data_IF_401833345070
#
_entry.id   IF_401833345070
#
_cell.length_a   1.000
_cell.length_b   1.000
_cell.length_c   1.000
_cell.angle_alpha   90.00
_cell.angle_beta   90.00
_cell.angle_gamma   90.00
#
_symmetry.space_group_name_H-M   'P 1'
#
loop_
_entity.id
_entity.type
_entity.pdbx_description
1 polymer ?
#
# COMPACT_ATOMS: atom_id res chain seq x y z
N UNK A 1 -55.82 35.33 -6.74
CA UNK A 1 -54.99 34.30 -7.03
C UNK A 1 -53.68 33.99 -6.10
N UNK A 2 -53.56 32.56 -6.50
CA UNK A 2 -53.06 31.80 -5.60
C UNK A 2 -51.75 31.74 -5.38
N UNK A 3 -51.11 32.12 -4.56
CA UNK A 3 -49.79 32.21 -4.08
C UNK A 3 -49.14 30.57 -3.65
N UNK A 4 -48.37 30.31 -4.57
CA UNK A 4 -47.43 29.08 -5.01
C UNK A 4 -46.17 29.82 -3.59
N UNK A 5 -46.21 28.90 -2.52
CA UNK A 5 -44.42 29.77 -1.77
C UNK A 5 -43.55 28.53 -1.73
N UNK A 6 -42.12 29.05 -2.01
CA UNK A 6 -41.16 28.30 -2.49
C UNK A 6 -40.54 28.34 -1.13
N UNK A 7 -40.37 26.86 -1.07
CA UNK A 7 -39.68 26.78 0.35
C UNK A 7 -38.20 26.18 0.08
N UNK A 8 -36.71 26.59 0.92
CA UNK A 8 -35.79 25.71 0.66
C UNK A 8 -35.15 25.38 2.05
N UNK A 9 -34.58 24.42 1.96
CA UNK A 9 -33.61 23.80 3.11
C UNK A 9 -32.07 23.21 3.09
N UNK A 10 -31.39 23.90 3.50
CA UNK A 10 -29.68 23.65 3.38
C UNK A 10 -29.17 22.52 5.01
N UNK A 11 -28.52 21.90 4.06
CA UNK A 11 -27.81 21.15 5.53
C UNK A 11 -26.26 21.11 4.72
N UNK A 12 -25.35 21.57 6.26
CA UNK A 12 -24.00 21.10 6.03
C UNK A 12 -23.34 19.99 6.96
N UNK A 13 -22.82 19.09 6.07
CA UNK A 13 -21.79 18.38 7.32
C UNK A 13 -20.46 18.84 7.45
N UNK A 14 -19.96 18.86 8.66
CA UNK A 14 -18.26 18.65 8.80
C UNK A 14 -17.87 17.86 8.57
N UNK A 15 -16.94 17.25 7.92
CA UNK A 15 -16.43 16.06 7.43
C UNK A 15 -15.46 15.74 8.08
N UNK A 16 -14.31 16.98 9.01
CA UNK A 16 -13.54 17.11 9.32
C UNK A 16 -11.97 17.54 8.34
N UNK A 17 -11.19 17.73 8.55
CA UNK A 17 -9.71 17.63 7.71
C UNK A 17 -9.95 19.45 6.99
N UNK A 18 -10.89 20.57 7.31
CA UNK A 18 -11.55 21.27 6.73
C UNK A 18 -12.48 21.41 5.57
N UNK A 19 -12.67 20.20 5.49
CA UNK A 19 -14.13 19.51 4.29
C UNK A 19 -15.09 19.61 4.83
N UNK A 20 -15.93 20.11 4.06
CA UNK A 20 -17.54 20.15 4.29
C UNK A 20 -18.67 19.71 3.11
N UNK A 21 -19.91 18.95 3.64
CA UNK A 21 -20.52 18.85 2.39
C UNK A 21 -21.52 19.16 2.69
N UNK A 22 -21.90 20.34 1.67
CA UNK A 22 -23.51 20.73 1.30
C UNK A 22 -24.41 20.29 0.43
N UNK A 23 -26.03 19.82 1.07
CA UNK A 23 -26.80 19.85 0.13
C UNK A 23 -27.70 20.74 0.34
N UNK A 24 -28.27 21.32 -1.01
CA UNK A 24 -29.19 22.52 -0.81
C UNK A 24 -30.62 21.80 -1.47
N UNK A 25 -31.79 22.04 -1.27
CA UNK A 25 -32.91 21.49 -1.96
C UNK A 25 -34.50 22.40 -2.29
N UNK A 26 -34.87 22.65 -3.37
CA UNK A 26 -36.05 23.60 -3.22
C UNK A 26 -37.12 22.84 -2.94
N UNK A 27 -38.65 23.18 -2.28
CA UNK A 27 -39.55 22.60 -3.00
C UNK A 27 -41.12 23.57 -2.82
N UNK A 28 -41.89 23.05 -3.60
CA UNK A 28 -42.92 24.27 -4.19
C UNK A 28 -43.71 23.79 -3.11
N UNK A 29 -44.51 24.61 -2.38
CA UNK A 29 -45.99 24.22 -1.19
C UNK A 29 -46.99 24.59 -2.05
N UNK A 30 -47.56 23.87 -2.62
CA UNK A 30 -49.09 24.22 -3.23
C UNK A 30 -50.18 24.78 -2.31
N UNK A 31 -51.29 25.24 -2.84
CA UNK A 31 -52.37 25.77 -2.42
C UNK A 31 -53.07 24.72 -1.49
N UNK A 32 -53.45 24.35 0.10
CA UNK A 32 -53.98 23.75 0.89
C UNK A 32 -53.16 22.69 0.92
N UNK A 33 -51.77 22.81 0.67
CA UNK A 33 -51.19 21.76 1.60
C UNK A 33 -50.32 22.73 3.03
N UNK A 34 -49.99 21.87 3.98
CA UNK A 34 -49.50 22.26 4.72
C UNK A 34 -48.07 22.27 5.09
N UNK A 35 -47.47 24.03 5.17
CA UNK A 35 -46.57 23.71 5.29
C UNK A 35 -45.23 23.06 5.91
N UNK A 36 -45.93 23.11 6.84
CA UNK A 36 -45.19 22.36 8.30
C UNK A 36 -44.71 20.91 7.54
N UNK A 37 -45.72 19.89 7.23
CA UNK A 37 -45.32 18.96 6.22
C UNK A 37 -44.63 18.60 5.33
N UNK A 38 -44.80 19.63 4.45
CA UNK A 38 -44.11 20.20 3.09
C UNK A 38 -42.50 20.38 3.96
N UNK A 39 -41.78 21.05 4.85
CA UNK A 39 -40.81 21.56 5.01
C UNK A 39 -40.53 20.32 6.10
N UNK A 40 -41.04 19.18 6.70
CA UNK A 40 -40.80 18.08 7.24
C UNK A 40 -39.87 17.01 5.91
N UNK A 41 -40.82 16.82 5.17
CA UNK A 41 -40.56 16.12 3.73
C UNK A 41 -39.15 16.38 3.22
N UNK A 42 -39.53 17.85 2.55
CA UNK A 42 -38.04 18.23 2.40
C UNK A 42 -36.98 18.40 2.97
N UNK A 43 -37.17 18.26 4.34
CA UNK A 43 -35.74 18.01 5.53
C UNK A 43 -35.27 16.45 5.57
N UNK A 44 -36.22 15.72 5.69
CA UNK A 44 -35.53 14.24 5.29
C UNK A 44 -35.18 14.33 4.07
N UNK A 45 -35.67 14.48 3.14
CA UNK A 45 -34.88 13.86 1.74
C UNK A 45 -33.34 14.98 1.77
N UNK A 46 -33.47 16.12 2.22
CA UNK A 46 -31.78 16.64 1.99
C UNK A 46 -31.55 15.84 3.58
N UNK A 47 -31.69 15.23 4.56
CA UNK A 47 -31.04 14.31 5.50
C UNK A 47 -30.36 13.10 4.57
N UNK A 48 -31.41 12.74 3.92
CA UNK A 48 -30.96 11.02 3.20
C UNK A 48 -30.06 10.97 2.03
N UNK A 49 -30.28 11.81 1.28
CA UNK A 49 -29.60 12.23 0.05
C UNK A 49 -27.94 12.83 0.76
N UNK A 50 -27.85 13.71 1.62
CA UNK A 50 -26.17 13.74 1.97
C UNK A 50 -25.92 12.78 2.87
N UNK A 51 -26.33 11.73 3.04
CA UNK A 51 -25.65 11.11 3.97
C UNK A 51 -25.57 9.41 3.03
N UNK A 52 -26.04 9.36 1.88
CA UNK A 52 -26.38 7.81 1.40
C UNK A 52 -24.81 7.34 0.75
N UNK A 53 -24.61 8.97 -0.16
CA UNK A 53 -23.41 8.95 -0.64
C UNK A 53 -22.20 8.03 0.06
N UNK A 54 -22.33 8.66 1.31
CA UNK A 54 -21.07 8.43 2.13
C UNK A 54 -21.07 6.71 2.46
N UNK A 55 -21.84 6.12 2.81
CA UNK A 55 -22.23 5.37 3.35
C UNK A 55 -21.79 3.95 2.34
N UNK A 56 -22.00 3.72 1.63
CA UNK A 56 -22.02 3.44 0.28
C UNK A 56 -20.08 3.34 -0.13
N UNK A 57 -19.69 4.85 -0.19
CA UNK A 57 -18.01 4.73 -0.36
C UNK A 57 -17.29 4.14 0.84
N UNK A 58 -18.06 4.41 1.85
CA UNK A 58 -17.31 3.77 3.03
C UNK A 58 -17.42 2.38 3.05
N UNK A 59 -18.32 1.59 2.60
CA UNK A 59 -18.51 0.00 2.47
C UNK A 59 -17.55 -0.59 1.51
N UNK A 60 -17.43 0.16 0.38
CA UNK A 60 -16.32 -0.41 -0.91
C UNK A 60 -15.16 0.16 -0.18
N UNK A 61 -14.90 1.34 0.75
CA UNK A 61 -13.02 1.35 1.23
C UNK A 61 -13.02 0.53 2.00
N UNK A 62 -14.04 -0.20 2.79
CA UNK A 62 -13.74 -1.18 4.14
C UNK A 62 -13.39 -2.58 3.40
N UNK A 63 -13.76 -2.72 2.25
CA UNK A 63 -14.02 -4.33 1.37
C UNK A 63 -12.22 -4.10 0.78
N UNK A 64 -12.45 -2.85 -0.11
CA UNK A 64 -10.77 -2.66 -0.52
C UNK A 64 -9.54 -2.49 0.20
N UNK A 65 -9.58 -2.09 1.65
CA UNK A 65 -8.74 -2.38 2.65
C UNK A 65 -8.86 -4.00 3.83
N UNK A 66 -9.45 -4.48 3.27
CA UNK A 66 -9.35 -6.00 3.94
C UNK A 66 -8.82 -7.50 2.88
N UNK A 67 -9.05 -6.61 1.68
CA UNK A 67 -8.37 -7.14 0.42
C UNK A 67 -6.96 -6.95 1.02
N UNK A 68 -6.50 -5.82 0.63
CA UNK A 68 -4.98 -5.18 0.76
C UNK A 68 -4.37 -5.59 2.04
N UNK A 69 -4.84 -5.70 2.93
CA UNK A 69 -4.32 -6.24 4.24
C UNK A 69 -4.23 -8.18 4.16
N UNK A 70 -4.92 -8.82 3.56
CA UNK A 70 -4.86 -9.76 3.14
C UNK A 70 -3.36 -10.44 2.46
N UNK A 71 -3.14 -9.37 1.44
CA UNK A 71 -2.35 -9.48 0.05
C UNK A 71 -1.10 -9.28 0.91
N UNK A 72 -0.94 -7.94 1.64
CA UNK A 72 0.18 -7.47 1.98
C UNK A 72 0.71 -8.72 3.17
N UNK A 73 -0.46 -9.39 3.84
CA UNK A 73 -0.02 -10.35 5.11
C UNK A 73 0.52 -11.54 4.15
N UNK A 74 0.20 -12.25 3.01
CA UNK A 74 0.41 -12.74 1.87
C UNK A 74 1.33 -12.58 1.60
N UNK A 75 2.52 -11.79 1.14
CA UNK A 75 3.33 -11.26 0.70
C UNK A 75 4.48 -11.22 1.52
N UNK A 76 4.03 -10.15 2.85
CA UNK A 76 5.19 -10.42 4.27
C UNK A 76 5.14 -12.14 4.74
N UNK A 77 4.56 -13.32 4.06
CA UNK A 77 4.30 -14.37 4.73
C UNK A 77 5.74 -15.04 3.66
N UNK A 78 5.31 -14.54 2.40
CA UNK A 78 6.27 -15.40 1.42
C UNK A 78 7.36 -14.86 1.80
N UNK A 79 7.65 -13.33 1.83
CA UNK A 79 9.02 -12.69 1.98
C UNK A 79 9.69 -13.27 2.92
N UNK A 80 8.96 -13.33 4.35
CA UNK A 80 9.70 -14.27 5.38
C UNK A 80 10.41 -15.66 5.65
N UNK A 81 9.45 -16.26 4.43
CA UNK A 81 9.62 -17.77 4.03
C UNK A 81 10.83 -17.85 2.93
N UNK A 82 10.93 -17.07 2.05
CA UNK A 82 12.62 -16.44 1.06
C UNK A 82 13.42 -16.40 1.83
N UNK A 83 13.18 -15.59 3.00
CA UNK A 83 14.64 -14.78 3.57
C UNK A 83 14.95 -16.00 4.98
N UNK A 84 14.04 -16.49 4.50
CA UNK A 84 14.34 -18.12 5.87
C UNK A 84 15.20 -18.99 5.29
N UNK A 85 14.61 -19.26 3.81
CA UNK A 85 15.05 -20.58 2.74
C UNK A 85 16.67 -19.81 2.15
N UNK A 86 16.90 -18.77 2.49
CA UNK A 86 18.15 -18.32 2.20
C UNK A 86 19.06 -18.05 2.98
N UNK A 87 18.37 -17.61 3.96
CA UNK A 87 19.48 -17.69 5.33
C UNK A 87 19.66 -19.41 5.65
N UNK A 88 19.38 -20.49 5.31
CA UNK A 88 19.78 -22.16 5.22
C UNK A 88 20.85 -22.20 4.04
N UNK A 89 21.05 -21.05 3.41
CA UNK A 89 22.22 -21.86 2.42
C UNK A 89 23.34 -22.19 3.59
N UNK A 90 23.67 -23.15 3.40
CA UNK A 90 25.31 -23.59 4.26
C UNK A 90 25.98 -23.35 4.11
N UNK A 91 26.61 -22.35 4.81
CA UNK A 91 27.89 -22.08 4.68
C UNK A 91 28.87 -23.26 4.10
N UNK A 92 29.34 -23.36 3.23
CA UNK A 92 30.69 -24.20 3.18
C UNK A 92 30.97 -24.88 4.33
N UNK A 93 30.92 -26.55 5.26
CA UNK A 93 31.24 -26.43 6.24
C UNK A 93 33.73 -26.20 6.20
N UNK A 94 33.69 -25.38 7.55
CA UNK A 94 34.76 -25.28 7.63
C UNK A 94 35.88 -26.62 7.11
N UNK A 95 35.14 -27.94 7.14
CA UNK A 95 35.99 -29.35 6.90
C UNK A 95 35.67 -29.60 5.55
N UNK A 96 35.82 -29.13 4.57
CA UNK A 96 36.61 -29.23 3.63
C UNK A 96 37.51 -28.14 3.26
N UNK A 97 38.96 -28.84 4.16
CA UNK A 97 40.15 -28.61 3.48
C UNK A 97 40.90 -29.51 2.56
N UNK A 98 40.92 -28.64 1.27
CA UNK A 98 41.35 -29.34 0.52
C UNK A 98 42.95 -29.67 1.39
N UNK A 99 43.36 -31.27 0.79
CA UNK A 99 44.81 -31.56 1.72
C UNK A 99 45.75 -30.43 0.82
N UNK A 100 46.52 -29.86 1.46
CA UNK A 100 47.57 -28.75 1.36
C UNK A 100 48.24 -30.00 0.36
N UNK A 101 48.35 -29.05 -1.15
CA UNK A 101 49.55 -30.11 -1.89
C UNK A 101 50.85 -30.17 -1.09
N UNK A 102 51.04 -31.26 -0.83
CA UNK A 102 52.51 -31.96 -0.14
C UNK A 102 53.83 -31.14 -0.89
N UNK A 103 54.44 -30.55 0.04
CA UNK A 103 55.64 -29.70 -0.56
C UNK A 103 56.44 -30.37 -1.56
N UNK A 104 56.17 -31.83 -1.27
CA UNK A 104 57.72 -32.85 -1.85
C UNK A 104 56.51 -33.01 -2.72
N UNK A 105 55.63 -33.17 -3.53
CA UNK A 105 54.90 -32.99 -4.82
C UNK A 105 55.29 -32.17 -5.87
N UNK A 106 55.99 -31.03 -5.50
CA UNK A 106 56.36 -30.57 -6.57
C UNK A 106 57.01 -30.92 -7.43
N UNK A 107 56.96 -30.99 -9.02
CA UNK A 107 58.05 -31.61 -9.89
C UNK A 107 59.11 -30.63 -10.05
N UNK A 108 60.03 -30.59 -8.94
CA UNK A 108 61.41 -29.59 -9.85
C UNK A 108 62.23 -30.39 -10.80
N UNK A 109 61.71 -29.81 -12.27
CA UNK A 109 62.12 -29.91 -13.17
C UNK A 109 63.51 -29.29 -13.00
N UNK A 110 64.35 -30.55 -13.64
CA UNK A 110 65.77 -29.92 -13.13
C UNK A 110 66.38 -28.99 -13.42
N UNK A 111 66.74 -28.39 -12.85
CA UNK A 111 67.64 -27.02 -13.12
C UNK A 111 68.76 -27.50 -13.89
N UNK A 112 68.97 -27.28 -14.87
CA UNK A 112 70.65 -27.66 -15.82
C UNK A 112 71.45 -27.10 -15.12
N UNK A 113 72.64 -27.59 -14.97
CA UNK A 113 73.97 -26.41 -14.57
C UNK A 113 74.12 -25.82 -15.87
N UNK A 114 75.28 -25.08 -15.13
CA UNK A 114 76.16 -23.82 -15.75
C UNK A 114 75.76 -22.76 -16.31
N UNK A 115 76.12 -22.08 -15.80
CA UNK A 115 77.36 -20.39 -15.58
C UNK A 115 77.50 -20.00 -15.89
N UNK A 116 77.50 -18.46 -15.93
CA UNK A 116 78.04 -16.95 -16.43
C UNK A 116 77.77 -16.59 -17.52
N UNK A 117 77.29 -15.72 -17.70
CA UNK A 117 78.03 -13.77 -17.55
C UNK A 117 76.95 -12.92 -17.88
N UNK A 118 76.25 -11.76 -17.15
CA UNK A 118 76.74 -11.19 -17.80
C UNK A 118 76.59 -9.38 -16.74
N UNK A 119 77.52 -9.13 -15.69
CA UNK A 119 78.01 -7.89 -15.33
C UNK A 119 77.88 -6.13 -16.06
N UNK A 120 76.47 -5.85 -16.27
CA UNK A 120 76.81 -4.52 -16.38
C UNK A 120 75.93 -3.49 -15.72
N UNK A 121 76.15 -2.81 -14.97
CA UNK A 121 75.51 -0.98 -14.55
C UNK A 121 76.67 -0.56 -14.38
N UNK A 122 77.06 0.85 -14.99
CA UNK A 122 78.00 1.89 -15.50
C UNK A 122 79.22 1.95 -14.77
#
# INVERSE_FOLDING_TARGET
>A
MSQIKLITYQRVLNLGNYESKRLELQAEVMEGEDPEEAVYRLMEQVERQIREPQEDQIIKNIRQLQKEVKQLQSEKNLLEQTCKSLSKTPEPSPDEEEPDPDPDDIPFEGAGAATSSDLADY
#
